data_IF_220787714312
#
_entry.id   IF_220787714312
#
_cell.length_a   1.000
_cell.length_b   1.000
_cell.length_c   1.000
_cell.angle_alpha   90.00
_cell.angle_beta   90.00
_cell.angle_gamma   90.00
#
_symmetry.space_group_name_H-M   'P 1'
#
loop_
_entity.id
_entity.type
_entity.pdbx_description
1 polymer ?
#
# COMPACT_ATOMS: atom_id res chain seq x y z
N UNK A 1 -9.08 -20.05 5.04
CA UNK A 1 -7.77 -20.35 5.82
C UNK A 1 -7.36 -21.47 6.58
N UNK A 2 -8.20 -22.26 7.52
CA UNK A 2 -7.70 -23.36 7.84
C UNK A 2 -7.55 -24.56 7.02
N UNK A 3 -8.15 -24.64 6.15
CA UNK A 3 -7.43 -25.65 5.08
C UNK A 3 -6.28 -25.34 4.53
N UNK A 4 -5.76 -24.32 4.37
CA UNK A 4 -4.40 -23.88 4.20
C UNK A 4 -3.70 -23.92 5.22
N UNK A 5 -3.85 -24.67 6.37
CA UNK A 5 -2.97 -24.47 7.36
C UNK A 5 -2.12 -23.42 8.06
N UNK A 6 -3.42 -22.67 8.19
CA UNK A 6 -2.97 -21.46 9.16
C UNK A 6 -3.38 -21.89 10.24
N UNK A 7 -3.21 -21.13 11.59
CA UNK A 7 -3.55 -20.76 12.45
C UNK A 7 -4.40 -19.20 13.03
N UNK A 8 -4.51 -19.16 15.00
CA UNK A 8 -5.42 -17.89 14.51
C UNK A 8 -6.45 -17.23 14.07
N UNK A 9 -7.65 -18.28 14.16
CA UNK A 9 -8.42 -17.67 13.36
C UNK A 9 -9.38 -16.36 13.47
N UNK A 10 -8.98 -15.85 15.10
CA UNK A 10 -9.66 -14.34 15.46
C UNK A 10 -9.06 -12.99 14.45
N UNK A 11 -7.74 -13.97 13.83
CA UNK A 11 -6.44 -12.88 13.13
C UNK A 11 -6.86 -12.72 11.75
N UNK A 12 -7.47 -13.90 11.17
CA UNK A 12 -7.93 -13.76 9.44
C UNK A 12 -8.58 -12.80 8.92
N UNK A 13 -9.36 -12.06 9.98
CA UNK A 13 -9.93 -10.98 9.14
C UNK A 13 -9.04 -9.31 8.92
N UNK A 14 -8.61 -9.26 10.18
CA UNK A 14 -7.11 -8.43 9.79
C UNK A 14 -6.01 -8.52 8.97
N UNK A 15 -5.55 -9.72 8.78
CA UNK A 15 -4.82 -10.68 7.47
C UNK A 15 -5.53 -10.42 6.46
N UNK A 16 -6.33 -10.43 6.20
CA UNK A 16 -7.21 -10.48 4.82
C UNK A 16 -7.24 -8.72 4.74
N UNK A 17 -7.44 -7.63 5.87
CA UNK A 17 -7.39 -6.71 5.41
C UNK A 17 -6.23 -5.93 4.95
N UNK A 18 -5.33 -6.13 5.83
CA UNK A 18 -4.20 -6.09 5.19
C UNK A 18 -3.27 -6.39 3.61
N UNK A 19 -3.84 -7.10 3.14
CA UNK A 19 -3.33 -7.83 2.28
C UNK A 19 -4.79 -7.70 1.28
N UNK A 20 -5.26 -6.75 1.26
CA UNK A 20 -6.75 -6.40 0.57
C UNK A 20 -7.60 -7.00 -0.19
N UNK A 21 -7.79 -8.09 0.81
CA UNK A 21 -8.41 -9.33 0.21
C UNK A 21 -7.91 -9.68 -1.45
N UNK A 22 -6.57 -9.52 -1.92
CA UNK A 22 -6.14 -10.14 -3.05
C UNK A 22 -5.98 -11.32 -2.82
N UNK A 23 -6.38 -12.40 -3.58
CA UNK A 23 -6.22 -13.62 -3.91
C UNK A 23 -5.12 -13.82 -3.82
N UNK A 24 -3.89 -13.20 -4.93
CA UNK A 24 -2.47 -13.52 -5.28
C UNK A 24 -1.53 -13.19 -3.90
N UNK A 25 -2.05 -11.96 -3.40
CA UNK A 25 -1.10 -11.62 -2.00
C UNK A 25 -1.42 -12.14 -1.11
N UNK A 26 -2.42 -13.48 -0.80
CA UNK A 26 -3.12 -13.85 0.26
C UNK A 26 -2.53 -15.02 -0.09
N UNK A 27 -2.10 -15.61 -0.80
CA UNK A 27 -1.04 -16.51 -1.23
C UNK A 27 0.03 -17.10 -1.22
N UNK A 28 0.38 -15.74 -1.40
CA UNK A 28 2.04 -15.35 -1.09
C UNK A 28 2.36 -15.45 0.38
N UNK A 29 1.09 -14.58 0.83
CA UNK A 29 1.54 -14.34 2.58
C UNK A 29 1.20 -15.96 3.12
N UNK A 30 0.15 -16.84 2.53
CA UNK A 30 -0.12 -17.82 3.33
C UNK A 30 0.66 -19.08 3.66
N UNK A 31 1.56 -18.91 2.12
CA UNK A 31 2.62 -19.58 2.04
C UNK A 31 4.35 -19.57 3.02
N UNK A 32 3.94 -17.76 3.02
CA UNK A 32 5.35 -18.03 3.87
C UNK A 32 5.14 -17.46 5.50
N UNK A 33 4.11 -17.71 5.95
CA UNK A 33 3.20 -17.75 7.19
C UNK A 33 3.26 -19.07 7.74
N UNK A 34 3.20 -20.32 6.44
CA UNK A 34 3.20 -21.57 7.20
C UNK A 34 4.59 -21.78 7.23
N UNK A 35 5.68 -21.44 6.45
CA UNK A 35 7.04 -21.74 6.32
C UNK A 35 7.81 -21.11 7.14
N UNK A 36 7.91 -19.83 7.80
CA UNK A 36 8.40 -19.13 8.66
C UNK A 36 7.60 -19.38 10.04
N UNK A 37 6.56 -19.45 10.09
CA UNK A 37 6.08 -18.74 11.55
C UNK A 37 4.71 -20.34 11.96
N UNK A 38 5.58 -21.57 11.45
CA UNK A 38 4.77 -22.72 10.90
C UNK A 38 2.73 -22.78 11.07
N UNK A 39 2.34 -21.70 10.54
CA UNK A 39 1.06 -21.22 10.42
C UNK A 39 0.21 -20.22 11.47
N UNK A 40 1.34 -19.43 12.53
CA UNK A 40 0.74 -18.56 13.34
C UNK A 40 0.93 -17.39 12.94
N UNK A 41 -0.03 -16.80 12.69
CA UNK A 41 -0.66 -15.77 11.92
C UNK A 41 -0.11 -14.49 12.50
N UNK A 42 -0.51 -14.65 14.05
CA UNK A 42 0.18 -13.67 14.80
C UNK A 42 1.62 -12.81 14.71
N UNK A 43 2.37 -14.39 14.15
CA UNK A 43 3.80 -13.97 13.85
C UNK A 43 4.10 -12.53 12.78
N UNK A 44 3.40 -12.93 11.80
CA UNK A 44 3.08 -11.86 10.73
C UNK A 44 2.51 -10.21 11.18
N UNK A 45 1.54 -10.26 12.14
CA UNK A 45 0.81 -8.99 11.96
C UNK A 45 1.59 -8.23 13.69
N UNK A 46 2.63 -7.91 13.98
CA UNK A 46 3.67 -7.80 14.85
C UNK A 46 3.19 -6.14 15.32
N UNK A 47 3.45 -5.19 13.90
CA UNK A 47 2.79 -3.68 14.17
C UNK A 47 2.02 -3.46 13.03
N UNK A 48 1.59 -2.36 12.71
CA UNK A 48 1.14 -1.73 11.18
C UNK A 48 1.91 -1.42 10.80
N UNK A 49 3.27 -0.84 11.51
CA UNK A 49 4.52 -0.16 10.41
C UNK A 49 5.37 -1.13 10.07
N UNK A 50 5.32 -2.22 10.91
CA UNK A 50 6.32 -3.83 10.60
C UNK A 50 5.68 -4.61 10.10
N UNK A 51 4.80 -4.33 8.91
CA UNK A 51 4.25 -5.80 7.85
C UNK A 51 5.54 -6.17 7.39
N UNK A 52 5.12 -7.72 7.62
CA UNK A 52 6.06 -8.32 6.60
C UNK A 52 5.42 -8.87 5.25
N UNK A 53 6.30 -7.84 4.37
CA UNK A 53 5.55 -8.16 3.12
C UNK A 53 5.98 -9.34 2.15
N UNK A 54 7.41 -10.10 2.31
CA UNK A 54 7.93 -11.29 1.91
C UNK A 54 8.13 -11.04 0.49
N UNK A 55 8.04 -11.98 -0.57
CA UNK A 55 7.98 -11.81 -1.76
C UNK A 55 6.79 -11.17 -2.52
N UNK A 56 6.02 -10.46 -2.00
CA UNK A 56 5.26 -9.07 -2.30
C UNK A 56 5.91 -7.76 -2.61
N UNK A 57 7.03 -7.77 -1.85
CA UNK A 57 7.76 -6.60 -1.98
C UNK A 57 8.36 -6.87 -3.67
N UNK A 58 8.80 -7.62 -4.31
CA UNK A 58 9.30 -7.75 -5.43
C UNK A 58 7.79 -7.14 -6.61
N UNK A 59 7.02 -7.55 -6.05
CA UNK A 59 5.94 -7.48 -7.12
C UNK A 59 5.60 -5.63 -6.74
N UNK A 60 5.78 -5.40 -5.77
CA UNK A 60 5.12 -3.62 -5.48
C UNK A 60 6.18 -2.91 -5.84
N UNK A 61 7.52 -2.94 -5.98
CA UNK A 61 8.79 -3.13 -6.87
C UNK A 61 8.77 -2.74 -8.13
N UNK A 62 8.25 -3.98 -8.85
CA UNK A 62 7.65 -3.85 -10.23
C UNK A 62 6.58 -3.04 -10.62
N UNK A 63 5.64 -2.42 -9.98
CA UNK A 63 4.37 -1.39 -10.40
C UNK A 63 4.94 0.22 -10.04
N UNK A 64 6.16 0.16 -9.41
CA UNK A 64 7.02 1.42 -9.24
C UNK A 64 8.15 1.37 -10.06
N UNK A 65 8.56 0.81 -10.63
CA UNK A 65 9.86 0.85 -11.63
C UNK A 65 9.13 1.68 -13.13
N UNK A 66 8.26 1.68 -13.37
CA UNK A 66 7.94 2.40 -14.61
C UNK A 66 7.47 3.33 -14.26
N UNK A 67 7.79 4.04 -13.53
CA UNK A 67 6.88 5.64 -12.75
C UNK A 67 8.21 6.55 -13.30
N UNK A 68 7.99 7.71 -14.27
CA UNK A 68 8.20 8.72 -14.04
C UNK A 68 8.97 9.46 -12.85
N UNK A 69 10.34 10.45 -13.02
CA UNK A 69 10.50 10.92 -12.11
C UNK A 69 9.38 11.73 -11.07
N UNK A 70 8.65 12.65 -11.65
CA UNK A 70 7.32 13.19 -11.06
C UNK A 70 6.87 12.50 -10.27
N UNK A 71 5.88 11.05 -10.88
CA UNK A 71 5.30 9.70 -10.09
C UNK A 71 5.95 9.56 -9.30
N UNK A 72 7.36 9.01 -9.03
CA UNK A 72 8.40 8.60 -8.12
C UNK A 72 7.97 9.09 -7.37
N UNK A 73 8.21 10.83 -6.90
CA UNK A 73 8.52 11.39 -6.12
C UNK A 73 7.21 11.90 -5.17
N UNK A 74 5.86 12.24 -6.59
CA UNK A 74 4.68 12.26 -5.98
C UNK A 74 4.71 11.19 -5.09
N UNK A 75 4.78 10.07 -5.16
CA UNK A 75 3.88 8.82 -4.59
C UNK A 75 4.89 8.65 -3.12
N UNK A 76 6.12 9.13 -2.97
CA UNK A 76 7.05 9.15 -2.05
C UNK A 76 6.83 10.17 -1.43
N UNK A 77 6.54 11.43 -1.40
CA UNK A 77 5.73 12.66 -0.71
C UNK A 77 4.71 12.16 -0.73
N UNK A 78 3.49 11.53 -0.82
CA UNK A 78 2.23 11.00 -0.52
C UNK A 78 2.20 10.26 0.68
N UNK A 79 3.02 8.94 0.27
CA UNK A 79 3.55 7.93 1.77
C UNK A 79 4.12 8.50 2.84
N UNK A 80 4.39 9.69 3.11
CA UNK A 80 5.29 10.51 4.17
C UNK A 80 3.97 11.22 4.56
N UNK A 81 2.75 11.36 4.23
CA UNK A 81 1.80 12.12 4.85
C UNK A 81 0.71 11.44 5.75
N UNK A 82 0.70 11.66 7.05
CA UNK A 82 -0.15 11.53 7.98
C UNK A 82 -1.60 10.56 7.66
N UNK A 83 -2.17 11.54 6.54
CA UNK A 83 -3.45 11.91 6.51
C UNK A 83 -3.56 12.00 4.61
N UNK A 84 -4.70 11.29 4.36
CA UNK A 84 -5.19 11.58 2.63
C UNK A 84 -4.80 13.44 2.32
N UNK A 85 -4.28 13.80 1.50
CA UNK A 85 -4.33 15.02 1.21
C UNK A 85 -5.24 15.70 0.28
N UNK A 86 -5.61 17.11 0.54
CA UNK A 86 -6.33 17.82 -0.50
C UNK A 86 -5.66 17.98 -1.77
N UNK A 87 -6.66 17.63 -2.88
CA UNK A 87 -6.10 18.25 -4.09
C UNK A 87 -4.99 19.51 -4.55
N UNK A 88 -5.83 20.22 -3.80
CA UNK A 88 -4.86 21.48 -3.64
C UNK A 88 -3.75 21.90 -2.67
N UNK A 89 -3.27 20.49 -1.71
CA UNK A 89 -2.02 20.41 -1.00
C UNK A 89 -0.96 20.21 -1.78
N UNK A 90 0.13 20.22 -2.15
CA UNK A 90 1.79 19.89 -3.01
C UNK A 90 2.65 20.05 -2.08
N UNK A 91 3.82 19.17 -2.70
CA UNK A 91 5.03 19.28 -1.83
C UNK A 91 5.91 20.53 -2.35
N UNK A 92 6.03 20.81 -1.15
CA UNK A 92 6.89 22.96 -1.69
C UNK A 92 8.59 22.42 -2.05
N UNK A 93 8.96 21.44 -1.77
CA UNK A 93 10.25 20.98 -3.01
C UNK A 93 9.83 21.05 -4.14
N UNK A 94 9.21 20.93 -4.64
CA UNK A 94 9.13 20.47 -6.22
C UNK A 94 8.05 22.09 -6.83
N UNK A 95 8.77 22.62 -8.06
CA UNK A 95 7.88 23.26 -8.76
C UNK A 95 7.13 22.87 -9.83
N UNK A 96 5.86 22.32 -9.46
CA UNK A 96 4.81 22.08 -10.19
C UNK A 96 3.68 22.71 -10.68
N UNK A 97 3.11 22.63 -11.56
CA UNK A 97 1.88 23.73 -12.30
C UNK A 97 0.77 22.72 -11.61
N UNK A 98 -0.39 23.02 -11.04
CA UNK A 98 -1.93 22.48 -11.16
C UNK A 98 -2.02 21.30 -11.84
N UNK A 99 -2.06 21.73 -13.13
CA UNK A 99 -2.22 20.66 -14.40
C UNK A 99 -0.99 19.35 -14.31
N UNK A 100 0.29 19.70 -13.96
CA UNK A 100 0.68 18.93 -14.16
C UNK A 100 0.77 17.90 -12.68
N UNK A 101 0.70 18.44 -11.53
CA UNK A 101 0.09 17.83 -10.73
C UNK A 101 -1.48 16.92 -10.87
N UNK A 102 -1.92 17.73 -11.27
CA UNK A 102 -3.29 16.57 -11.42
C UNK A 102 -3.18 15.49 -12.40
N UNK A 103 -2.35 15.66 -13.50
CA UNK A 103 -1.47 14.13 -14.28
C UNK A 103 -1.34 13.62 -13.89
N UNK A 104 -0.50 13.76 -12.41
CA UNK A 104 0.43 12.65 -12.31
C UNK A 104 -0.31 12.10 -11.17
N UNK A 105 -0.96 12.45 -10.08
CA UNK A 105 -2.35 11.85 -9.55
C UNK A 105 -3.12 11.22 -10.23
N UNK A 106 -3.54 11.63 -11.36
CA UNK A 106 -4.71 10.53 -12.45
C UNK A 106 -3.77 9.69 -12.77
N UNK A 107 -2.44 9.79 -13.41
CA UNK A 107 -1.96 8.27 -13.65
C UNK A 107 -1.29 7.51 -12.53
N UNK A 108 -1.24 8.08 -11.46
CA UNK A 108 -1.11 7.00 -10.27
C UNK A 108 -2.16 6.42 -9.71
N UNK A 109 -3.20 6.93 -10.04
CA UNK A 109 -4.21 6.48 -9.20
C UNK A 109 -5.13 5.77 -10.63
N UNK A 110 -5.33 5.88 -11.64
CA UNK A 110 -5.31 4.70 -13.13
C UNK A 110 -4.48 3.79 -12.76
N UNK A 111 -3.39 3.33 -11.62
CA UNK A 111 -2.26 1.90 -11.65
C UNK A 111 -2.32 1.82 -10.77
N UNK A 112 -3.52 2.23 -9.65
CA UNK A 112 -4.20 1.85 -8.27
C UNK A 112 -2.86 1.73 -7.18
N UNK A 113 -1.97 3.13 -7.64
CA UNK A 113 -0.95 3.25 -6.79
C UNK A 113 -1.37 4.47 -5.28
N UNK A 114 -2.42 5.10 -5.62
CA UNK A 114 -3.07 6.02 -4.91
C UNK A 114 -4.87 5.82 -4.54
N UNK A 115 -5.37 5.97 -4.23
CA UNK A 115 -6.67 6.20 -3.85
C UNK A 115 -6.98 7.24 -3.61
N UNK A 116 -8.77 7.43 -4.56
CA UNK A 116 -9.03 8.87 -4.02
C UNK A 116 -10.51 7.97 -2.89
N UNK A 117 -10.36 9.35 -1.77
CA UNK A 117 -11.08 9.16 -0.85
C UNK A 117 -12.17 10.45 -0.38
N UNK A 118 -13.32 10.32 -0.17
CA UNK A 118 -14.18 11.53 0.09
C UNK A 118 -14.07 11.78 1.88
N UNK A 119 -13.45 12.65 2.10
CA UNK A 119 -13.49 13.23 3.70
C UNK A 119 -14.13 15.03 3.65
N UNK A 120 -14.85 14.55 4.43
CA UNK A 120 -16.00 16.22 4.67
C UNK A 120 -16.35 16.74 3.39
N UNK A 121 -16.75 16.30 2.34
CA UNK A 121 -17.03 16.43 1.08
C UNK A 121 -15.83 17.07 0.05
N UNK A 122 -14.54 16.87 0.66
CA UNK A 122 -13.78 17.13 -0.22
C UNK A 122 -12.86 15.66 -1.03
N UNK A 123 -12.36 15.86 -1.79
CA UNK A 123 -11.68 14.74 -2.58
C UNK A 123 -10.40 15.41 -2.34
N UNK A 124 -9.78 13.64 -0.93
CA UNK A 124 -8.11 13.72 -1.04
C UNK A 124 -8.03 12.33 -1.60
N UNK A 125 -6.34 12.76 -1.68
CA UNK A 125 -6.01 11.45 -1.69
C UNK A 125 -4.93 10.38 -1.24
N UNK A 126 -4.66 9.40 -1.29
CA UNK A 126 -3.60 8.92 0.15
C UNK A 126 -2.93 7.80 -0.91
N UNK A 127 -1.80 7.34 -0.72
CA UNK A 127 -1.37 5.68 -1.38
C UNK A 127 -2.04 4.78 -0.61
N UNK A 128 -1.94 3.82 -1.74
CA UNK A 128 -2.38 2.71 -1.42
C UNK A 128 -1.69 1.62 -0.18
N UNK A 129 -2.52 1.39 0.92
CA UNK A 129 -2.03 0.73 1.86
C UNK A 129 -0.51 -0.39 1.60
N UNK A 130 -0.43 -0.71 0.76
CA UNK A 130 0.73 -1.74 0.49
C UNK A 130 2.09 -1.04 0.09
N UNK A 131 1.67 -0.21 -0.76
CA UNK A 131 2.56 0.79 -1.32
C UNK A 131 3.08 1.74 -0.45
N UNK A 132 2.68 2.39 0.59
CA UNK A 132 2.60 2.97 1.94
C UNK A 132 3.33 2.17 2.77
N UNK A 133 3.62 0.77 3.02
CA UNK A 133 4.28 0.18 3.55
C UNK A 133 5.37 -0.47 3.12
N UNK A 134 5.44 -0.44 1.52
CA UNK A 134 6.84 -0.87 0.99
C UNK A 134 7.41 0.64 1.12
N UNK A 135 6.82 1.49 0.99
CA UNK A 135 7.86 2.95 0.77
C UNK A 135 8.48 3.32 1.37
N UNK A 136 7.98 3.14 2.74
CA UNK A 136 8.10 3.37 4.14
C UNK A 136 8.81 2.51 4.98
N UNK A 137 8.99 1.23 4.77
CA UNK A 137 10.14 0.41 5.13
C UNK A 137 11.44 0.73 4.65
#
# INVERSE_FOLDING_TARGET
MKEKGLKDDEKWEELIKLYQGHPGWLNIITLAIKELFNGQVYQCLIDEDEVFLGDIESLLENHLEHLSEFEYHIINWLARQNEAIDISQKPTDLELSNARFIKVLQSLNRRCLVEKVLIEEKVKFKVNSLFRIYLNN
#
